data_IF_413339892097
#
_entry.id   IF_413339892097
#
_cell.length_a   1.000
_cell.length_b   1.000
_cell.length_c   1.000
_cell.angle_alpha   90.00
_cell.angle_beta   90.00
_cell.angle_gamma   90.00
#
_symmetry.space_group_name_H-M   'P 1'
#
loop_
_entity.id
_entity.type
_entity.pdbx_description
1 polymer ?
#
# COMPACT_ATOMS: atom_id res chain seq x y z
N UNK A 1 9.87 9.74 13.95
CA UNK A 1 11.12 8.97 13.47
C UNK A 1 11.53 9.29 12.05
N UNK A 2 12.68 9.05 11.77
CA UNK A 2 13.36 9.01 10.51
C UNK A 2 14.35 8.09 9.84
N UNK A 3 14.40 7.68 8.99
CA UNK A 3 15.16 6.79 8.08
C UNK A 3 16.73 6.98 8.65
N UNK A 4 16.71 5.77 9.33
CA UNK A 4 18.56 5.49 9.73
C UNK A 4 19.18 4.36 8.68
N UNK A 5 20.34 4.06 8.57
CA UNK A 5 21.02 2.88 8.27
C UNK A 5 21.87 2.38 9.12
N UNK A 6 21.73 1.02 9.48
CA UNK A 6 21.79 0.06 10.80
C UNK A 6 21.91 -1.38 10.32
N UNK A 7 23.58 -1.77 10.93
CA UNK A 7 23.52 -3.25 10.61
C UNK A 7 22.80 -4.17 10.54
N UNK A 8 22.18 -5.39 9.74
CA UNK A 8 21.26 -5.74 9.81
C UNK A 8 21.02 -6.58 11.08
N UNK A 9 21.60 -6.92 11.72
CA UNK A 9 21.48 -7.74 13.23
C UNK A 9 20.92 -6.82 14.57
N UNK A 10 21.28 -5.56 14.41
CA UNK A 10 20.64 -4.82 15.27
C UNK A 10 19.11 -4.31 14.77
N UNK A 11 18.87 -4.58 13.43
CA UNK A 11 17.29 -4.23 12.97
C UNK A 11 16.42 -5.92 13.56
N UNK A 12 16.93 -6.61 12.97
CA UNK A 12 16.39 -7.66 12.65
C UNK A 12 16.33 -8.55 13.88
N UNK A 13 17.75 -8.16 15.21
CA UNK A 13 17.44 -8.71 16.82
C UNK A 13 17.04 -10.07 17.02
N UNK A 14 17.62 -11.25 16.09
CA UNK A 14 17.32 -12.69 15.84
C UNK A 14 15.58 -13.04 15.62
N UNK A 15 14.96 -12.36 15.33
CA UNK A 15 13.51 -12.24 15.04
C UNK A 15 13.71 -13.07 13.31
N UNK A 16 12.84 -14.00 13.09
CA UNK A 16 12.75 -14.26 11.85
C UNK A 16 11.97 -13.16 10.73
N UNK A 17 12.67 -13.19 9.66
CA UNK A 17 12.61 -12.32 8.33
C UNK A 17 12.54 -13.28 6.58
N UNK A 18 11.81 -13.02 6.04
CA UNK A 18 11.90 -13.39 4.67
C UNK A 18 11.78 -12.32 3.93
N UNK A 19 12.62 -12.63 2.58
CA UNK A 19 13.08 -11.80 1.61
C UNK A 19 11.44 -11.45 1.01
N UNK A 20 11.35 -10.20 1.08
CA UNK A 20 10.15 -9.50 -0.09
C UNK A 20 10.18 -10.21 -1.25
N UNK A 21 9.04 -10.76 -1.98
CA UNK A 21 9.23 -10.92 -3.67
C UNK A 21 9.40 -9.92 -4.18
N UNK A 22 10.62 -10.47 -5.21
CA UNK A 22 11.46 -9.10 -5.66
C UNK A 22 10.55 -8.48 -6.66
N UNK A 23 10.34 -6.54 -6.21
CA UNK A 23 9.28 -5.83 -6.96
C UNK A 23 10.69 -4.13 -7.15
N UNK A 24 11.38 -4.55 -8.27
CA UNK A 24 11.21 -2.77 -8.56
C UNK A 24 12.19 -3.26 -9.77
N UNK A 25 11.62 -2.17 -10.13
CA UNK A 25 12.23 -1.19 -11.39
C UNK A 25 12.98 -1.00 -11.98
N UNK A 26 14.21 -0.70 -10.55
CA UNK A 26 15.69 -0.27 -10.75
C UNK A 26 16.90 -0.55 -10.42
N UNK A 27 18.06 -0.85 -11.20
CA UNK A 27 19.25 -1.43 -10.98
C UNK A 27 19.30 -0.69 -8.66
N UNK A 28 20.07 -2.05 -8.36
CA UNK A 28 20.46 -2.26 -6.96
C UNK A 28 21.03 -0.60 -6.98
N UNK A 29 22.00 0.04 -7.75
CA UNK A 29 22.72 0.90 -7.15
C UNK A 29 21.97 2.42 -6.76
N UNK A 30 21.43 2.12 -8.18
CA UNK A 30 20.19 3.25 -7.85
C UNK A 30 18.96 3.46 -7.02
N UNK A 31 18.75 2.22 -5.69
CA UNK A 31 17.84 2.05 -5.07
C UNK A 31 18.81 2.44 -4.06
N UNK A 32 20.07 1.74 -3.54
CA UNK A 32 21.31 2.44 -2.84
C UNK A 32 20.85 3.70 -2.70
N UNK A 33 21.42 4.56 -3.80
CA UNK A 33 21.57 6.07 -4.44
C UNK A 33 20.70 6.58 -3.33
N UNK A 34 19.24 5.90 -3.78
CA UNK A 34 17.85 6.63 -3.26
C UNK A 34 17.58 6.79 -2.24
N UNK A 35 17.85 5.46 -1.59
CA UNK A 35 17.51 5.29 -0.04
C UNK A 35 18.48 6.32 0.65
N UNK A 36 19.86 6.06 0.48
CA UNK A 36 20.66 7.07 1.30
C UNK A 36 20.33 8.54 1.06
N UNK A 37 19.96 8.81 0.19
CA UNK A 37 19.42 9.86 0.04
C UNK A 37 18.73 10.96 0.80
N UNK A 38 17.80 9.80 1.06
CA UNK A 38 16.42 9.91 2.40
C UNK A 38 17.25 10.01 4.32
N UNK A 39 18.13 9.77 4.28
CA UNK A 39 18.71 9.37 5.56
C UNK A 39 18.40 10.90 6.29
N UNK A 40 17.56 10.65 7.57
CA UNK A 40 17.51 11.62 8.13
C UNK A 40 16.70 13.14 7.82
N UNK A 41 16.15 12.74 6.74
CA UNK A 41 15.05 13.37 5.72
C UNK A 41 14.09 13.20 5.82
N UNK A 42 13.44 11.86 5.89
CA UNK A 42 12.49 11.38 5.57
C UNK A 42 11.58 11.00 7.15
N UNK A 43 10.64 12.10 6.95
CA UNK A 43 9.43 12.16 8.30
C UNK A 43 8.56 10.73 8.09
N UNK A 44 8.48 10.33 9.06
CA UNK A 44 7.63 8.92 9.53
C UNK A 44 6.50 9.53 9.52
N UNK A 45 5.32 9.13 8.82
CA UNK A 45 3.47 9.66 8.70
C UNK A 45 2.74 7.99 8.60
N UNK A 46 2.51 7.55 9.70
CA UNK A 46 1.48 6.30 9.71
C UNK A 46 0.69 6.14 7.93
N UNK A 47 0.32 6.97 7.39
CA UNK A 47 -0.50 6.79 6.32
C UNK A 47 0.19 6.94 5.09
N UNK A 48 0.73 8.00 4.92
CA UNK A 48 1.38 8.66 3.97
C UNK A 48 3.19 8.05 3.18
N UNK A 49 4.08 8.36 4.56
CA UNK A 49 5.34 7.84 4.45
C UNK A 49 6.19 6.77 5.81
N UNK A 50 5.61 6.29 5.35
CA UNK A 50 5.67 4.88 6.40
C UNK A 50 7.03 4.03 5.81
N UNK A 51 6.62 2.94 6.67
CA UNK A 51 7.93 1.93 5.69
C UNK A 51 7.56 1.26 4.52
N UNK A 52 6.85 0.99 4.15
CA UNK A 52 6.23 0.66 2.72
C UNK A 52 6.17 1.68 1.84
N UNK A 53 5.71 2.91 2.21
CA UNK A 53 5.89 4.07 0.99
C UNK A 53 7.88 4.27 1.07
N UNK A 54 8.41 4.40 1.72
CA UNK A 54 10.00 4.44 2.02
C UNK A 54 10.62 3.66 0.78
N UNK A 55 9.92 2.08 1.14
CA UNK A 55 10.62 0.96 0.19
C UNK A 55 9.96 1.27 -1.37
N UNK A 56 9.32 1.12 -1.67
CA UNK A 56 8.13 1.65 -2.73
C UNK A 56 8.85 2.58 -3.64
N UNK A 57 9.49 3.89 -2.93
CA UNK A 57 9.57 5.17 -3.60
C UNK A 57 11.77 4.82 -3.73
N UNK A 58 12.07 3.96 -2.69
CA UNK A 58 13.37 3.43 -3.10
C UNK A 58 13.75 2.71 -4.70
N UNK A 59 12.19 1.56 -4.72
CA UNK A 59 12.42 0.77 -5.74
C UNK A 59 11.99 1.65 -6.90
N UNK A 60 11.39 2.69 -6.36
CA UNK A 60 11.03 2.67 -7.96
C UNK A 60 9.70 2.82 -8.59
N UNK A 61 9.23 1.37 -7.42
CA UNK A 61 7.43 1.25 -7.21
C UNK A 61 6.18 2.57 -6.99
N UNK A 62 5.44 3.09 -7.32
CA UNK A 62 4.25 3.57 -7.00
C UNK A 62 2.94 2.99 -6.58
N UNK A 63 3.63 3.95 -5.36
CA UNK A 63 1.85 3.88 -3.97
C UNK A 63 1.08 3.53 -4.71
N UNK A 64 0.62 4.60 -5.74
CA UNK A 64 -0.40 4.65 -5.85
C UNK A 64 -1.21 3.52 -6.99
N UNK A 65 -0.31 2.78 -7.41
CA UNK A 65 -1.03 1.63 -8.07
C UNK A 65 -1.90 0.84 -7.67
N UNK A 66 -1.39 0.29 -6.21
CA UNK A 66 -1.93 -0.66 -5.66
C UNK A 66 -3.41 0.13 -5.25
N UNK A 67 -3.38 1.17 -4.53
CA UNK A 67 -4.55 2.06 -4.14
C UNK A 67 -5.49 2.56 -5.32
N UNK A 68 -4.90 2.71 -6.11
CA UNK A 68 -5.89 2.64 -7.44
C UNK A 68 -6.51 1.51 -7.55
N UNK A 69 -5.93 0.79 -7.99
CA UNK A 69 -6.41 -0.63 -8.40
C UNK A 69 -7.38 -1.23 -7.40
N UNK A 70 -6.81 -1.45 -6.31
CA UNK A 70 -7.91 -1.53 -4.90
C UNK A 70 -9.32 -0.65 -4.69
N UNK A 71 -9.05 0.40 -4.74
CA UNK A 71 -10.28 1.23 -4.81
C UNK A 71 -11.03 1.08 -6.08
N UNK A 72 -10.56 0.79 -7.31
CA UNK A 72 -11.53 0.87 -8.43
C UNK A 72 -11.92 -0.83 -8.44
N UNK A 73 -11.36 -1.84 -7.89
CA UNK A 73 -11.98 -3.03 -7.06
C UNK A 73 -13.34 -3.11 -6.41
N UNK A 74 -12.43 -2.48 -5.46
CA UNK A 74 -13.73 -2.30 -3.93
C UNK A 74 -15.02 -1.51 -4.51
N UNK A 75 -15.03 -0.35 -5.36
CA UNK A 75 -15.87 0.05 -6.17
C UNK A 75 -17.24 -0.45 -7.05
N UNK A 76 -15.93 -1.27 -8.28
CA UNK A 76 -16.46 -2.24 -8.88
C UNK A 76 -17.83 -3.14 -8.46
N UNK A 77 -17.04 -4.03 -7.16
CA UNK A 77 -17.62 -5.25 -6.75
C UNK A 77 -19.07 -4.46 -5.57
N UNK A 78 -18.84 -3.60 -5.17
CA UNK A 78 -19.88 -2.85 -4.39
C UNK A 78 -21.25 -2.25 -5.02
N UNK A 79 -20.49 -1.62 -6.27
CA UNK A 79 -21.74 -1.49 -7.25
C UNK A 79 -22.57 -2.22 -8.14
N UNK A 80 -21.18 -3.64 -8.38
CA UNK A 80 -22.38 -4.77 -8.94
C UNK A 80 -22.71 -5.52 -8.25
N UNK A 81 -22.63 -5.72 -7.29
CA UNK A 81 -23.32 -6.11 -6.17
C UNK A 81 -24.42 -5.66 -5.79
N UNK A 82 -24.58 -4.31 -5.56
CA UNK A 82 -25.85 -3.49 -5.73
C UNK A 82 -26.96 -3.72 -6.67
N UNK A 83 -26.44 -3.64 -7.58
CA UNK A 83 -27.52 -4.21 -8.93
C UNK A 83 -27.66 -5.16 -9.57
N UNK A 84 -27.13 -6.39 -8.52
CA UNK A 84 -27.18 -7.69 -8.72
C UNK A 84 -28.38 -8.41 -7.60
N UNK A 85 -27.93 -7.32 -6.61
CA UNK A 85 -28.74 -8.50 -5.36
C UNK A 85 -29.80 -7.68 -5.04
N UNK A 86 -30.27 -6.29 -5.16
CA UNK A 86 -31.04 -5.29 -4.55
C UNK A 86 -32.73 -5.21 -6.20
N UNK A 87 -33.79 -5.81 -5.95
CA UNK A 87 -34.67 -5.82 -7.17
C UNK A 87 -34.82 -4.43 -7.47
N UNK A 88 -34.30 -3.20 -7.05
CA UNK A 88 -34.60 -2.50 -7.78
C UNK A 88 -33.87 -1.19 -6.98
N UNK A 89 -32.47 -0.94 -7.67
CA UNK A 89 -31.22 -0.05 -7.53
C UNK A 89 -31.81 1.45 -7.66
N UNK A 90 -32.25 2.30 -6.54
CA UNK A 90 -32.34 3.73 -6.64
C UNK A 90 -30.62 3.89 -7.30
N UNK A 91 -30.33 5.24 -8.09
CA UNK A 91 -29.22 5.75 -8.19
C UNK A 91 -28.20 6.10 -7.54
N UNK A 92 -29.09 6.80 -6.24
CA UNK A 92 -28.66 7.01 -5.03
C UNK A 92 -27.45 5.87 -4.27
N UNK A 93 -28.19 4.76 -4.19
CA UNK A 93 -28.23 3.36 -3.48
C UNK A 93 -26.43 3.30 -4.36
N UNK A 94 -26.60 3.32 -5.51
CA UNK A 94 -25.25 2.32 -6.71
C UNK A 94 -24.37 3.58 -6.09
N UNK A 95 -24.66 4.84 -6.16
CA UNK A 95 -23.48 5.80 -6.10
C UNK A 95 -23.53 6.26 -4.48
N UNK A 96 -23.73 5.85 -3.99
CA UNK A 96 -23.49 5.56 -2.30
C UNK A 96 -22.50 4.28 -2.01
N UNK A 97 -23.11 3.10 -2.21
CA UNK A 97 -22.05 1.71 -2.26
C UNK A 97 -20.88 1.92 -3.50
N UNK A 98 -21.28 2.54 -4.50
CA UNK A 98 -19.95 2.28 -5.01
C UNK A 98 -18.60 3.33 -4.27
N UNK A 99 -18.79 3.99 -3.95
CA UNK A 99 -18.33 5.29 -2.92
C UNK A 99 -17.74 4.67 -1.59
N UNK A 100 -18.57 3.42 -0.81
CA UNK A 100 -17.84 2.91 0.26
C UNK A 100 -17.15 2.07 0.00
N UNK A 101 -17.52 1.25 -1.53
CA UNK A 101 -16.39 -0.24 -1.94
C UNK A 101 -15.33 0.46 -2.47
N UNK A 102 -15.22 1.97 -2.98
CA UNK A 102 -13.99 2.39 -3.17
C UNK A 102 -13.12 2.95 -2.21
N UNK A 103 -13.68 3.32 -1.05
CA UNK A 103 -13.16 3.52 0.34
C UNK A 103 -13.01 2.12 0.92
N UNK A 104 -13.20 1.53 1.47
CA UNK A 104 -13.21 -0.25 1.93
C UNK A 104 -11.94 -0.48 1.04
N UNK A 105 -12.01 -0.41 -0.35
CA UNK A 105 -11.06 -1.27 -0.73
C UNK A 105 -9.79 -0.07 -1.18
N UNK A 106 -9.89 1.19 -0.63
CA UNK A 106 -8.33 1.80 -0.47
C UNK A 106 -7.95 1.66 1.07
N UNK A 107 -9.04 1.87 1.82
CA UNK A 107 -8.18 1.34 3.44
C UNK A 107 -7.48 -0.32 3.47
N UNK A 108 -8.54 -0.85 2.45
CA UNK A 108 -7.49 -2.40 2.40
C UNK A 108 -5.86 -2.55 1.48
N UNK A 109 -5.91 -1.52 0.78
CA UNK A 109 -4.35 -1.19 -0.11
C UNK A 109 -3.54 -0.25 1.39
N UNK A 110 -4.41 -0.13 1.92
CA UNK A 110 -3.22 0.47 3.44
C UNK A 110 -2.84 -0.20 4.21
N UNK A 111 -3.23 -1.33 4.23
CA UNK A 111 -3.13 -2.54 5.51
C UNK A 111 -2.16 -2.98 5.12
N UNK A 112 -1.13 -3.28 6.14
CA UNK A 112 0.13 -4.27 5.88
C UNK A 112 -0.35 -5.11 5.59
N UNK A 113 0.48 -6.22 4.20
CA UNK A 113 -0.05 -7.39 3.35
C UNK A 113 0.42 -8.50 4.41
N UNK A 114 0.58 -8.11 5.66
CA UNK A 114 0.18 -9.38 6.87
C UNK A 114 -1.04 -9.40 7.22
N UNK A 115 -1.96 -8.54 7.18
CA UNK A 115 -3.77 -8.34 7.71
C UNK A 115 -4.78 -8.96 6.97
N UNK A 116 -4.07 -9.57 5.72
CA UNK A 116 -5.43 -9.83 4.81
C UNK A 116 -5.09 -11.52 4.45
N UNK A 117 -4.39 -11.99 5.15
CA UNK A 117 -4.64 -13.53 5.00
C UNK A 117 -4.74 -14.36 6.60
N UNK A 118 -5.14 -13.70 7.52
CA UNK A 118 -5.27 -14.43 8.78
C UNK A 118 -7.25 -14.73 7.89
#
# INVERSE_FOLDING_TARGET
MTVTEEPYHNVVRGRPTCLAPQQSSLPTNTILKRARSKLGKWQYQLLSANCEHFTNWATGLNVSSRQVKSTLSGAAIAGVATAVFVKEPSFKMLLTMTVIGGLTGLAAAQLPIKAIQQ
#
